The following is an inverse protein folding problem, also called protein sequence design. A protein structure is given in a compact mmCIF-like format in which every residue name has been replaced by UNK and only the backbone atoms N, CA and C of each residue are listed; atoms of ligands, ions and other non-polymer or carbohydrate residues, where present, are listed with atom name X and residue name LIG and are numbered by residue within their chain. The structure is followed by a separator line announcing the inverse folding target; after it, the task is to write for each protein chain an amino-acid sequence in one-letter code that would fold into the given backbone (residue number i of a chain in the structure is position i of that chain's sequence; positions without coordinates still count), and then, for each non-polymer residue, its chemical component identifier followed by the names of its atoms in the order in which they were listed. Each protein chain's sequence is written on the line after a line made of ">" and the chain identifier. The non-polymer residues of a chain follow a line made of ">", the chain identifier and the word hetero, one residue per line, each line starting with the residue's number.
data_IF_724034792986
#
_entry.id   IF_724034792986
#
_cell.length_a   1.000
_cell.length_b   1.000
_cell.length_c   1.000
_cell.angle_alpha   90.00
_cell.angle_beta   90.00
_cell.angle_gamma   90.00
#
_symmetry.space_group_name_H-M   'P 1'
#
loop_
_entity.id
_entity.type
_entity.pdbx_description
1 polymer ?
#
# COMPACT_ATOMS: atom_id res chain seq x y z
N UNK A 1 -22.90 -0.87 -8.54
CA UNK A 1 -22.00 -1.39 -6.82
C UNK A 1 -22.58 -1.29 -5.97
N UNK A 2 -22.81 -2.29 -5.07
CA UNK A 2 -23.60 -2.07 -3.96
C UNK A 2 -22.18 -1.19 -3.06
N UNK A 3 -22.48 -0.31 -2.47
CA UNK A 3 -21.52 0.78 -1.33
C UNK A 3 -20.63 -0.95 -0.44
N UNK A 4 -19.52 -0.21 -0.55
CA UNK A 4 -18.68 -1.26 0.79
C UNK A 4 -18.94 -0.77 2.24
N UNK A 5 -19.07 -2.27 2.85
CA UNK A 5 -19.25 -2.34 3.92
C UNK A 5 -18.62 -1.75 4.95
N UNK A 6 -18.85 -0.35 5.57
CA UNK A 6 -18.32 -0.21 6.69
C UNK A 6 -17.10 -0.45 7.89
N UNK A 7 -16.56 -0.28 8.49
CA UNK A 7 -15.69 -0.46 8.92
C UNK A 7 -16.43 -0.47 10.88
N UNK A 8 -17.62 0.38 10.71
CA UNK A 8 -18.59 0.01 11.84
C UNK A 8 -19.47 -1.11 11.97
N UNK A 9 -19.75 -1.80 10.77
CA UNK A 9 -21.06 -2.74 10.03
C UNK A 9 -19.95 -3.58 9.84
N UNK A 10 -18.51 -3.82 9.59
CA UNK A 10 -17.79 -4.78 9.79
C UNK A 10 -17.26 -5.51 11.30
N UNK A 11 -17.36 -4.67 12.34
CA UNK A 11 -17.21 -4.62 13.67
C UNK A 11 -18.41 -5.33 14.05
N UNK A 12 -19.84 -5.02 13.96
CA UNK A 12 -20.75 -5.57 14.35
C UNK A 12 -20.72 -6.68 13.51
N UNK A 13 -20.69 -7.26 12.29
CA UNK A 13 -20.33 -8.36 11.78
C UNK A 13 -19.77 -9.30 12.52
N UNK A 14 -18.21 -9.06 13.65
CA UNK A 14 -17.58 -9.72 13.85
C UNK A 14 -18.40 -9.79 15.47
N UNK A 15 -18.87 -9.06 16.13
CA UNK A 15 -19.71 -9.17 17.24
C UNK A 15 -20.70 -10.50 17.39
N UNK A 16 -21.36 -10.22 15.61
CA UNK A 16 -22.54 -11.10 16.18
C UNK A 16 -21.64 -12.46 15.57
N UNK A 17 -20.94 -12.61 14.92
CA UNK A 17 -20.77 -13.67 14.68
C UNK A 17 -19.77 -14.51 15.84
N UNK A 18 -19.25 -14.02 16.58
CA UNK A 18 -18.95 -14.56 18.27
C UNK A 18 -20.00 -14.74 18.95
N UNK A 19 -20.81 -13.89 18.26
CA UNK A 19 -22.14 -14.09 19.77
C UNK A 19 -23.10 -15.45 18.90
N UNK A 20 -21.86 -16.30 17.87
CA UNK A 20 -23.05 -17.38 17.54
C UNK A 20 -24.27 -17.17 16.55
N UNK A 21 -24.74 -15.68 15.89
CA UNK A 21 -25.14 -15.64 14.85
C UNK A 21 -24.94 -16.33 13.57
N UNK A 22 -26.14 -16.73 12.64
CA UNK A 22 -25.64 -17.46 11.75
C UNK A 22 -25.70 -16.01 10.36
N UNK A 23 -24.64 -16.38 9.67
CA UNK A 23 -24.21 -15.85 8.32
C UNK A 23 -25.58 -15.21 7.56
N UNK A 24 -26.41 -16.01 7.32
CA UNK A 24 -27.48 -15.50 6.96
C UNK A 24 -28.25 -14.43 7.41
N UNK A 25 -28.11 -14.62 9.13
CA UNK A 25 -28.74 -13.33 10.02
C UNK A 25 -28.34 -12.12 9.89
N UNK A 26 -27.03 -12.44 10.08
CA UNK A 26 -26.04 -11.43 10.31
C UNK A 26 -26.57 -10.75 8.77
N UNK A 27 -26.14 -11.22 7.59
CA UNK A 27 -26.41 -10.15 6.23
C UNK A 27 -27.37 -9.42 6.20
N UNK A 28 -29.02 -10.34 6.30
CA UNK A 28 -29.92 -9.80 6.48
C UNK A 28 -30.05 -8.35 7.77
N UNK A 29 -29.59 -8.35 8.77
CA UNK A 29 -29.02 -7.41 9.83
C UNK A 29 -28.43 -6.27 9.30
N UNK A 30 -27.40 -6.41 9.04
CA UNK A 30 -26.25 -5.33 7.62
C UNK A 30 -27.13 -4.73 6.75
N UNK A 31 -27.48 -5.48 6.21
CA UNK A 31 -28.14 -5.39 4.89
C UNK A 31 -27.10 -5.13 3.79
N UNK A 32 -26.39 -6.38 3.82
CA UNK A 32 -25.26 -6.87 3.11
C UNK A 32 -25.52 -8.25 2.44
N UNK A 33 -24.61 -8.60 1.46
CA UNK A 33 -24.59 -10.21 1.07
C UNK A 33 -23.81 -11.16 2.16
N UNK A 34 -24.44 -12.16 1.97
CA UNK A 34 -23.34 -13.15 3.08
C UNK A 34 -22.23 -13.38 2.69
N UNK A 35 -21.60 -13.46 1.24
CA UNK A 35 -20.19 -13.59 1.05
C UNK A 35 -19.61 -12.27 1.79
N UNK A 36 -20.28 -11.36 1.67
CA UNK A 36 -19.54 -10.11 2.49
C UNK A 36 -19.04 -10.66 3.65
N UNK A 37 -20.07 -11.11 4.76
CA UNK A 37 -20.11 -11.58 5.81
C UNK A 37 -19.19 -12.48 6.01
N UNK A 38 -19.18 -13.37 5.48
CA UNK A 38 -18.40 -14.53 5.27
C UNK A 38 -16.44 -13.95 4.75
N UNK A 39 -16.34 -13.26 3.86
CA UNK A 39 -15.42 -12.34 3.82
C UNK A 39 -14.86 -11.54 4.84
N UNK A 40 -15.64 -10.90 5.76
CA UNK A 40 -15.55 -9.94 7.13
C UNK A 40 -14.87 -11.05 7.95
N UNK A 41 -16.14 -12.05 8.34
CA UNK A 41 -15.60 -13.18 9.55
C UNK A 41 -14.32 -13.98 9.35
N UNK A 42 -13.64 -13.95 7.29
CA UNK A 42 -12.72 -15.02 7.60
C UNK A 42 -11.65 -14.02 7.98
N UNK A 43 -11.31 -12.89 7.67
CA UNK A 43 -10.24 -11.99 7.33
C UNK A 43 -9.88 -11.60 9.12
N UNK A 44 -11.49 -11.90 9.69
CA UNK A 44 -11.20 -11.60 11.51
C UNK A 44 -10.30 -12.87 12.04
N UNK A 45 -10.93 -14.07 11.28
CA UNK A 45 -10.44 -14.79 12.23
C UNK A 45 -8.80 -15.44 12.04
N UNK A 46 -8.68 -15.34 10.57
CA UNK A 46 -7.39 -16.03 10.14
C UNK A 46 -6.50 -14.94 10.02
N UNK A 47 -6.57 -13.49 10.14
CA UNK A 47 -5.76 -12.61 10.29
C UNK A 47 -6.36 -11.47 11.44
N UNK A 48 -6.93 -11.40 12.09
CA UNK A 48 -7.81 -10.32 13.18
C UNK A 48 -7.61 -9.18 12.65
N UNK A 49 -7.63 -8.85 11.25
CA UNK A 49 -8.00 -7.85 10.56
C UNK A 49 -9.56 -7.59 10.15
N UNK A 50 -9.98 -6.36 10.32
CA UNK A 50 -11.01 -5.50 10.49
C UNK A 50 -11.37 -4.73 9.12
N UNK A 51 -10.04 -4.41 8.64
CA UNK A 51 -10.08 -3.26 7.56
C UNK A 51 -10.31 -4.31 6.38
N UNK A 52 -9.98 -3.44 5.14
CA UNK A 52 -9.86 -4.73 3.77
C UNK A 52 -7.88 -4.30 3.86
N UNK A 53 -7.75 -5.66 3.09
CA UNK A 53 -6.41 -5.93 3.17
C UNK A 53 -5.71 -5.23 2.30
N UNK A 54 -4.02 -5.18 2.82
CA UNK A 54 -3.19 -3.95 1.84
C UNK A 54 -3.30 -4.05 0.14
N UNK A 55 -3.71 -3.15 -0.06
CA UNK A 55 -3.57 -3.71 -1.84
C UNK A 55 -1.83 -3.57 -2.28
N UNK A 56 -1.88 -4.54 -2.87
CA UNK A 56 -0.61 -4.76 -3.35
C UNK A 56 -0.56 -4.36 -4.44
N UNK A 57 0.25 -3.12 -4.53
CA UNK A 57 0.56 -2.39 -5.79
C UNK A 57 1.31 -2.83 -6.95
N UNK A 58 1.54 -2.38 -8.02
CA UNK A 58 2.26 -2.70 -8.89
C UNK A 58 3.25 -2.91 -8.72
N UNK A 59 4.39 -4.15 -9.07
CA UNK A 59 5.93 -4.44 -8.77
C UNK A 59 6.63 -2.81 -8.82
N UNK A 60 7.21 -1.79 -8.41
CA UNK A 60 8.30 -1.45 -8.96
C UNK A 60 9.14 -1.43 -10.06
N UNK A 61 9.12 -0.91 -11.08
CA UNK A 61 10.60 -1.04 -11.94
C UNK A 61 12.00 -0.67 -11.31
N UNK A 62 12.32 0.22 -10.17
CA UNK A 62 13.42 0.18 -9.43
C UNK A 62 13.58 -1.05 -8.43
N UNK A 63 14.29 -1.71 -7.73
CA UNK A 63 14.08 -2.03 -6.40
C UNK A 63 15.32 -1.42 -5.54
N UNK A 64 15.05 -1.75 -4.52
CA UNK A 64 15.47 -0.77 -3.09
C UNK A 64 17.42 -0.58 -2.90
N UNK A 65 18.04 -1.35 -3.89
CA UNK A 65 19.48 -1.05 -4.17
C UNK A 65 19.84 -0.13 -4.99
N UNK A 66 19.28 -0.10 -6.10
CA UNK A 66 18.75 1.06 -7.48
C UNK A 66 18.84 2.35 -6.63
N UNK A 67 17.49 2.25 -5.80
CA UNK A 67 16.98 3.35 -5.29
C UNK A 67 18.33 4.24 -4.54
N UNK A 68 18.83 3.12 -3.44
CA UNK A 68 20.21 3.25 -3.04
C UNK A 68 20.91 4.21 -3.70
N UNK A 69 21.35 3.47 -4.60
CA UNK A 69 22.58 3.90 -5.93
C UNK A 69 21.72 5.22 -6.41
N UNK A 70 20.74 5.72 -6.49
CA UNK A 70 20.01 6.90 -7.18
C UNK A 70 20.54 8.41 -6.07
N UNK A 71 19.91 7.57 -5.02
CA UNK A 71 20.28 8.85 -3.77
C UNK A 71 21.65 9.19 -3.59
N UNK A 72 22.60 8.25 -3.43
CA UNK A 72 23.98 8.03 -3.23
C UNK A 72 24.55 8.91 -4.55
N UNK A 73 24.86 9.01 -5.72
CA UNK A 73 24.65 9.74 -6.93
C UNK A 73 24.34 11.07 -6.15
N UNK A 74 23.31 11.12 -6.38
CA UNK A 74 22.61 12.83 -5.94
C UNK A 74 23.29 13.42 -4.95
N UNK A 75 23.61 12.67 -3.59
CA UNK A 75 24.46 12.99 -2.53
C UNK A 75 25.38 13.63 -3.10
N UNK A 76 26.32 12.87 -3.74
CA UNK A 76 28.28 13.07 -3.74
C UNK A 76 27.96 14.00 -5.50
N UNK A 77 27.00 14.44 -6.29
CA UNK A 77 27.04 15.05 -7.00
C UNK A 77 25.54 15.69 -7.09
N UNK A 78 24.79 16.56 -6.76
CA UNK A 78 23.32 17.03 -6.52
C UNK A 78 23.08 17.51 -8.18
N UNK A 79 24.26 17.97 -8.55
CA UNK A 79 23.97 18.52 -10.50
C UNK A 79 23.59 17.47 -11.26
N UNK A 80 23.75 16.30 -10.77
CA UNK A 80 23.68 15.42 -11.64
C UNK A 80 22.70 15.03 -12.76
N UNK A 81 22.45 14.67 -14.18
CA UNK A 81 20.74 14.61 -14.81
C UNK A 81 20.08 13.24 -14.64
N UNK A 82 18.91 12.64 -14.49
CA UNK A 82 18.51 11.53 -14.34
C UNK A 82 19.23 10.95 -15.69
N UNK A 83 19.54 11.34 -16.84
CA UNK A 83 19.83 10.90 -18.24
C UNK A 83 20.94 10.36 -17.36
N UNK A 84 21.99 10.73 -16.97
CA UNK A 84 23.42 10.98 -16.69
C UNK A 84 23.54 9.80 -15.59
N UNK A 85 22.77 9.79 -14.33
CA UNK A 85 22.30 8.30 -13.40
C UNK A 85 22.11 7.41 -14.18
N UNK A 86 20.92 7.07 -15.03
CA UNK A 86 20.60 6.40 -15.93
C UNK A 86 21.82 5.59 -16.52
N UNK A 87 22.54 6.24 -17.51
CA UNK A 87 23.96 5.83 -18.23
C UNK A 87 24.74 4.85 -17.21
N UNK A 88 25.47 5.70 -15.96
CA UNK A 88 25.93 5.21 -14.93
C UNK A 88 26.13 4.24 -14.56
N UNK A 89 24.69 4.02 -13.95
CA UNK A 89 24.23 2.97 -13.18
C UNK A 89 23.15 1.90 -13.63
N UNK A 90 23.16 2.13 -15.51
CA UNK A 90 22.88 0.76 -15.99
C UNK A 90 21.08 0.49 -15.63
N UNK A 91 19.92 1.49 -14.96
CA UNK A 91 19.20 1.18 -14.31
C UNK A 91 17.93 1.06 -15.58
N UNK A 92 17.37 0.05 -15.57
CA UNK A 92 16.63 0.06 -16.76
C UNK A 92 15.00 0.91 -16.25
N UNK A 93 14.98 1.55 -15.45
CA UNK A 93 13.69 2.62 -15.43
C UNK A 93 13.82 3.78 -16.58
N UNK A 94 12.74 4.58 -16.59
CA UNK A 94 12.70 6.08 -17.29
C UNK A 94 13.09 7.25 -16.27
N UNK A 95 13.58 7.74 -17.41
CA UNK A 95 14.37 9.32 -16.82
C UNK A 95 13.47 9.74 -15.89
N UNK A 96 12.08 10.02 -15.97
CA UNK A 96 11.02 10.14 -15.03
C UNK A 96 11.00 9.96 -13.70
N UNK A 97 11.51 8.13 -13.60
CA UNK A 97 11.34 7.22 -12.36
C UNK A 97 12.27 7.91 -11.79
N UNK A 98 13.39 8.14 -12.24
CA UNK A 98 14.68 8.24 -11.55
C UNK A 98 14.31 10.15 -11.27
N UNK A 99 14.29 10.67 -11.68
CA UNK A 99 13.86 11.97 -11.20
C UNK A 99 12.59 11.96 -9.86
N UNK A 100 11.78 10.90 -9.94
CA UNK A 100 10.71 10.79 -8.96
C UNK A 100 11.87 10.25 -7.53
N UNK A 101 13.05 9.92 -8.07
CA UNK A 101 13.55 9.51 -6.69
C UNK A 101 14.47 10.18 -6.52
N UNK A 102 14.86 11.53 -7.35
CA UNK A 102 15.64 12.35 -6.89
C UNK A 102 14.93 13.08 -6.06
N UNK A 103 13.46 13.66 -6.68
CA UNK A 103 13.14 14.39 -5.72
C UNK A 103 12.87 13.98 -4.25
N UNK A 104 12.70 12.75 -3.93
CA UNK A 104 12.41 11.79 -2.76
C UNK A 104 13.63 11.98 -2.03
N UNK A 105 14.48 12.00 -2.30
CA UNK A 105 16.46 12.11 -2.33
C UNK A 105 16.82 13.30 -1.99
N UNK A 106 15.84 14.86 -2.24
CA UNK A 106 15.92 16.21 -1.88
C UNK A 106 15.39 16.24 -0.86
N UNK A 107 14.36 16.09 -0.63
CA UNK A 107 13.19 15.96 0.52
C UNK A 107 14.02 15.90 1.38
N UNK A 108 14.59 14.11 1.69
CA UNK A 108 14.92 13.60 3.09
C UNK A 108 16.64 14.09 3.36
N UNK A 109 17.25 14.67 2.59
CA UNK A 109 18.32 15.40 2.93
C UNK A 109 17.73 16.96 3.46
N UNK A 110 16.80 17.35 2.52
CA UNK A 110 16.32 19.10 3.42
C UNK A 110 15.89 18.81 4.96
N UNK A 111 15.12 17.72 5.00
CA UNK A 111 14.83 17.39 6.15
C UNK A 111 15.75 16.77 7.48
N UNK A 112 16.93 16.64 6.87
CA UNK A 112 18.26 15.76 8.04
C UNK A 112 19.06 17.06 8.15
N UNK A 113 18.78 18.57 7.89
CA UNK A 113 19.59 19.71 7.57
C UNK A 113 18.56 20.65 8.69
N UNK A 114 17.45 20.67 8.69
CA UNK A 114 16.75 21.48 9.58
C UNK A 114 16.94 21.09 11.72
#
# INVERSE_FOLDING_TARGET
>A
MPPRVTRENRLRIVELSKRGKSLRAIAAEIGCTVATVLRVVHAYRDEGRIGDAARTSRPRVTDDFQDLMIIAAVVDEPFLSAGDIKRALGIPASEQTIRHRQDVAVLINGMNRA
#
